data_IF_749906821905
#
_entry.id   IF_749906821905
#
_cell.length_a   1.000
_cell.length_b   1.000
_cell.length_c   1.000
_cell.angle_alpha   90.00
_cell.angle_beta   90.00
_cell.angle_gamma   90.00
#
_symmetry.space_group_name_H-M   'P 1'
#
loop_
_entity.id
_entity.type
_entity.pdbx_description
1 polymer ?
#
# COMPACT_ATOMS: atom_id res chain seq x y z
N UNK A 1 22.68 -9.39 4.78
CA UNK A 1 21.56 -8.67 5.90
C UNK A 1 22.60 -7.40 6.71
N UNK A 2 22.17 -6.17 6.26
CA UNK A 2 23.54 -5.19 7.24
C UNK A 2 22.80 -5.18 8.76
N UNK A 3 23.20 -6.06 9.50
CA UNK A 3 23.15 -6.18 10.93
C UNK A 3 24.13 -5.42 12.01
N UNK A 4 23.89 -5.00 12.86
CA UNK A 4 24.97 -4.53 14.08
C UNK A 4 25.54 -5.87 14.17
N UNK A 5 26.81 -6.49 13.77
CA UNK A 5 27.66 -7.72 14.15
C UNK A 5 28.08 -7.36 15.48
N UNK A 6 27.77 -8.34 16.70
CA UNK A 6 28.04 -8.67 17.67
C UNK A 6 29.45 -8.81 17.34
N UNK A 7 30.47 -8.38 17.76
CA UNK A 7 31.84 -8.34 17.88
C UNK A 7 32.21 -8.38 19.11
N UNK A 8 31.62 -9.59 19.55
CA UNK A 8 32.62 -9.75 20.90
C UNK A 8 32.69 -9.07 22.41
N UNK A 9 31.49 -9.08 23.07
CA UNK A 9 31.33 -8.98 24.42
C UNK A 9 31.23 -7.33 24.32
N UNK A 10 31.10 -6.29 23.65
CA UNK A 10 31.12 -5.19 24.61
C UNK A 10 29.74 -4.61 23.68
N UNK A 11 28.72 -3.90 24.44
CA UNK A 11 27.62 -3.51 24.27
C UNK A 11 28.02 -1.95 23.09
N UNK A 12 28.12 -2.32 21.87
CA UNK A 12 28.41 -1.33 21.05
C UNK A 12 27.43 -0.55 20.80
N UNK A 13 27.02 0.28 21.39
CA UNK A 13 25.87 1.42 21.49
C UNK A 13 25.87 1.87 19.90
N UNK A 14 25.57 1.72 19.02
CA UNK A 14 25.55 2.25 18.14
C UNK A 14 24.82 3.09 17.94
N UNK A 15 25.21 4.77 17.29
CA UNK A 15 25.18 5.72 17.65
C UNK A 15 23.46 5.85 16.58
N UNK A 16 22.20 6.84 17.06
CA UNK A 16 21.47 7.11 16.30
C UNK A 16 21.60 7.27 14.97
N UNK A 17 22.76 8.44 14.47
CA UNK A 17 23.01 8.51 13.32
C UNK A 17 23.53 7.39 12.10
N UNK A 18 24.25 6.33 13.14
CA UNK A 18 24.69 4.97 12.27
C UNK A 18 23.47 4.20 12.10
N UNK A 19 22.26 4.09 13.00
CA UNK A 19 21.32 3.50 13.29
C UNK A 19 20.53 3.89 11.96
N UNK A 20 20.71 5.44 11.93
CA UNK A 20 19.43 5.61 10.71
C UNK A 20 19.70 5.67 9.23
N UNK A 21 21.40 5.88 9.46
CA UNK A 21 22.04 5.55 7.83
C UNK A 21 22.30 4.05 7.44
N UNK A 22 22.57 2.64 8.82
CA UNK A 22 21.78 1.64 8.64
C UNK A 22 20.32 1.17 7.70
N UNK A 23 19.89 2.11 8.57
CA UNK A 23 18.00 1.97 8.40
C UNK A 23 17.99 2.18 6.71
N UNK A 24 18.58 2.87 5.89
CA UNK A 24 18.34 3.97 4.80
C UNK A 24 19.13 2.70 3.68
N UNK A 25 20.44 1.84 3.92
CA UNK A 25 20.95 0.96 3.48
C UNK A 25 20.11 -0.17 3.55
N UNK A 26 19.85 -0.81 4.02
CA UNK A 26 18.57 -2.02 4.22
C UNK A 26 17.32 -1.41 3.44
N UNK A 27 16.73 0.05 3.53
CA UNK A 27 15.82 0.25 2.76
C UNK A 27 15.80 -0.20 1.37
N UNK A 28 17.20 0.76 0.71
CA UNK A 28 17.79 0.36 -0.50
C UNK A 28 17.53 -0.98 -1.03
N UNK A 29 18.49 -2.04 -0.28
CA UNK A 29 18.38 -3.19 -0.48
C UNK A 29 17.40 -3.93 -0.52
N UNK A 30 16.37 -3.80 0.22
CA UNK A 30 15.32 -4.13 0.32
C UNK A 30 14.21 -3.71 -1.26
N UNK A 31 14.01 -2.57 -1.50
CA UNK A 31 13.85 -2.16 -2.65
C UNK A 31 14.87 -2.81 -4.13
N UNK A 32 16.20 -2.91 -3.96
CA UNK A 32 16.65 -3.66 -4.99
C UNK A 32 16.38 -4.93 -5.02
N UNK A 33 15.87 -5.81 -3.81
CA UNK A 33 15.91 -7.23 -4.05
C UNK A 33 14.00 -7.34 -4.28
N UNK A 34 13.13 -6.64 -3.91
CA UNK A 34 11.94 -6.45 -4.85
C UNK A 34 11.99 -6.31 -6.31
N UNK A 35 12.73 -5.44 -7.10
CA UNK A 35 13.06 -5.26 -8.36
C UNK A 35 13.43 -6.56 -9.05
N UNK A 36 14.28 -7.46 -8.16
CA UNK A 36 14.77 -8.72 -8.71
C UNK A 36 13.79 -9.64 -8.66
N UNK A 37 12.96 -9.69 -7.86
CA UNK A 37 11.90 -10.78 -6.88
C UNK A 37 12.34 -11.89 -6.05
N UNK A 38 13.44 -10.67 -5.49
CA UNK A 38 13.71 -12.02 -4.14
C UNK A 38 13.23 -11.72 -3.18
N UNK A 39 11.75 -11.59 -3.06
CA UNK A 39 11.03 -11.24 -1.96
C UNK A 39 11.40 -11.97 -0.34
N UNK A 40 11.92 -12.58 -0.12
CA UNK A 40 12.76 -13.45 1.14
C UNK A 40 13.53 -12.64 1.13
N UNK A 41 14.52 -12.28 0.65
CA UNK A 41 16.00 -11.28 0.70
C UNK A 41 15.14 -10.01 1.13
N UNK A 42 14.30 -9.52 0.26
CA UNK A 42 13.74 -8.22 0.40
C UNK A 42 13.09 -7.95 2.08
N UNK A 43 12.30 -9.16 2.21
CA UNK A 43 12.04 -9.22 3.42
C UNK A 43 12.84 -8.89 4.88
N UNK A 44 14.12 -9.43 4.40
CA UNK A 44 14.76 -9.84 5.56
C UNK A 44 15.71 -8.45 5.52
N UNK A 45 15.74 -7.79 4.28
CA UNK A 45 16.53 -6.69 4.94
C UNK A 45 15.38 -5.22 5.31
N UNK A 46 14.42 -5.43 4.92
CA UNK A 46 13.44 -4.16 5.20
C UNK A 46 13.10 -4.71 6.76
N UNK A 47 12.86 -5.56 7.54
CA UNK A 47 13.10 -6.46 9.01
C UNK A 47 13.94 -5.59 9.32
N UNK A 48 14.78 -5.62 8.98
CA UNK A 48 16.26 -5.61 9.73
C UNK A 48 16.25 -3.84 9.79
N UNK A 49 15.98 -3.16 8.24
CA UNK A 49 16.01 -1.65 8.82
C UNK A 49 14.79 -1.57 9.29
N UNK A 50 13.51 -2.30 10.41
CA UNK A 50 12.73 -1.48 10.47
C UNK A 50 13.14 -1.69 12.51
N UNK A 51 14.23 -2.53 12.79
CA UNK A 51 14.82 -2.63 13.72
C UNK A 51 15.47 -1.90 13.83
N UNK A 52 15.81 -1.59 13.02
CA UNK A 52 17.57 0.04 13.25
C UNK A 52 16.36 1.78 13.70
N UNK A 53 15.46 1.47 13.52
CA UNK A 53 14.81 2.42 13.71
C UNK A 53 14.44 3.04 15.48
N UNK A 54 14.43 4.30 15.31
CA UNK A 54 14.02 4.34 17.25
C UNK A 54 12.68 4.62 17.68
N UNK A 55 12.63 4.72 19.14
CA UNK A 55 11.34 4.21 19.71
C UNK A 55 9.97 5.05 19.24
N UNK A 56 10.36 6.40 18.83
CA UNK A 56 9.66 7.45 18.56
C UNK A 56 9.92 7.83 16.87
N UNK A 57 10.02 6.64 16.13
CA UNK A 57 10.19 7.07 14.75
C UNK A 57 9.17 7.34 13.49
N UNK A 58 7.66 6.71 14.51
CA UNK A 58 6.65 7.62 13.70
C UNK A 58 6.56 9.11 13.61
N UNK A 59 7.11 9.62 14.61
CA UNK A 59 7.00 11.32 14.47
C UNK A 59 8.44 11.64 13.65
N UNK A 60 9.67 11.20 14.68
CA UNK A 60 10.82 11.62 14.63
C UNK A 60 11.74 11.45 12.68
N UNK A 61 11.09 9.93 12.27
CA UNK A 61 11.40 9.51 11.25
C UNK A 61 10.60 8.86 10.28
N UNK A 62 9.89 9.76 9.97
CA UNK A 62 8.19 9.03 9.72
C UNK A 62 8.44 8.43 8.18
N UNK A 63 9.47 9.24 7.26
CA UNK A 63 9.36 9.00 5.66
C UNK A 63 9.93 7.55 5.29
N UNK A 64 11.12 7.55 6.53
CA UNK A 64 11.51 6.43 6.47
C UNK A 64 11.02 4.89 6.96
N UNK A 65 10.21 5.57 8.29
CA UNK A 65 9.33 4.27 8.74
C UNK A 65 8.20 3.59 7.94
N UNK A 66 7.43 4.80 6.78
CA UNK A 66 6.75 4.81 6.50
C UNK A 66 6.68 4.13 5.01
N UNK A 67 8.06 4.02 4.46
CA UNK A 67 8.52 3.57 3.31
C UNK A 67 9.36 2.04 3.68
N UNK A 68 9.82 1.70 4.76
CA UNK A 68 10.24 0.37 5.22
C UNK A 68 8.70 -0.66 5.60
N UNK A 69 8.06 -0.16 6.24
CA UNK A 69 6.85 -0.84 6.85
C UNK A 69 5.89 -1.10 5.54
N UNK A 70 5.87 -0.01 4.38
CA UNK A 70 5.12 -0.42 3.23
C UNK A 70 5.49 -1.22 2.49
N UNK A 71 7.13 -1.31 2.47
CA UNK A 71 7.59 -2.05 1.56
C UNK A 71 8.13 -3.33 2.31
N UNK A 72 7.89 -3.70 3.46
CA UNK A 72 7.76 -4.96 4.26
C UNK A 72 6.80 -5.31 4.03
N UNK A 73 5.43 -5.01 4.26
CA UNK A 73 3.79 -5.78 3.96
C UNK A 73 4.17 -5.75 2.62
N UNK A 74 4.49 -5.45 1.29
CA UNK A 74 4.48 -5.93 -0.04
C UNK A 74 5.58 -7.59 -0.36
N UNK A 75 6.56 -7.39 0.41
CA UNK A 75 7.55 -8.36 0.42
C UNK A 75 6.76 -9.54 1.28
N UNK A 76 6.16 -9.73 2.38
CA UNK A 76 5.27 -10.34 2.93
C UNK A 76 4.21 -11.21 2.68
N UNK A 77 3.95 -10.40 1.92
CA UNK A 77 2.52 -10.62 0.96
C UNK A 77 2.96 -11.62 -0.69
N UNK A 78 3.76 -11.42 -0.91
CA UNK A 78 4.38 -11.90 -1.82
C UNK A 78 5.20 -13.42 -1.72
N UNK A 79 6.09 -13.13 -0.27
CA UNK A 79 6.33 -14.60 0.81
C UNK A 79 4.86 -15.84 0.67
N UNK A 80 3.71 -14.86 1.33
CA UNK A 80 2.54 -15.79 1.26
C UNK A 80 2.31 -15.64 3.18
N UNK A 81 3.50 -14.67 3.44
CA UNK A 81 3.33 -14.52 5.02
C UNK A 81 2.17 -13.30 5.66
N UNK A 82 0.91 -13.94 5.19
CA UNK A 82 -0.08 -12.89 5.56
C UNK A 82 -0.47 -12.62 7.14
N UNK A 83 0.60 -13.33 8.02
CA UNK A 83 0.58 -13.13 9.63
C UNK A 83 1.28 -11.75 9.48
N UNK A 84 1.93 -11.56 8.84
CA UNK A 84 2.84 -9.92 8.63
C UNK A 84 2.58 -9.25 8.22
N UNK A 85 1.92 -9.34 7.16
CA UNK A 85 1.16 -8.51 5.93
C UNK A 85 -0.09 -8.07 7.04
N UNK A 86 -0.60 -8.57 7.51
CA UNK A 86 -1.50 -8.19 8.54
C UNK A 86 -0.94 -7.52 9.91
N UNK A 87 0.10 -7.49 10.59
CA UNK A 87 0.52 -6.86 11.76
C UNK A 87 1.18 -5.41 11.07
N UNK A 88 2.61 -6.15 10.30
CA UNK A 88 2.74 -4.37 9.41
C UNK A 88 1.63 -3.65 8.85
N UNK A 89 0.66 -3.74 8.10
CA UNK A 89 -0.22 -3.46 7.72
C UNK A 89 -0.83 -2.54 8.58
N UNK A 90 -1.56 -3.09 9.91
CA UNK A 90 -2.56 -2.39 10.80
C UNK A 90 -1.18 -1.30 11.44
N UNK A 91 0.52 -1.22 11.52
CA UNK A 91 1.26 -0.53 12.19
C UNK A 91 0.69 0.64 11.14
N UNK A 92 0.72 0.44 10.18
CA UNK A 92 0.89 1.34 8.89
C UNK A 92 -0.59 1.91 8.60
N UNK A 93 -1.51 1.58 8.70
CA UNK A 93 -3.07 2.42 9.00
C UNK A 93 -2.90 2.63 10.42
N UNK A 94 -2.92 2.57 10.98
CA UNK A 94 -2.75 3.61 12.14
C UNK A 94 -1.74 4.47 12.61
N UNK A 95 -0.17 4.79 12.07
CA UNK A 95 0.29 5.50 12.19
C UNK A 95 0.59 6.77 11.20
N UNK A 96 0.17 6.56 9.65
CA UNK A 96 0.07 6.91 8.58
C UNK A 96 -0.41 8.36 8.57
N UNK A 97 -0.52 9.51 8.51
CA UNK A 97 -0.71 10.71 8.49
C UNK A 97 -1.45 11.21 7.79
N UNK A 98 -1.71 10.76 6.26
CA UNK A 98 -2.86 10.62 5.40
C UNK A 98 -3.46 9.61 4.81
N UNK A 99 -4.21 9.59 3.68
CA UNK A 99 -4.84 8.22 3.08
C UNK A 99 -3.88 8.09 2.01
N UNK A 100 -3.19 9.19 1.27
CA UNK A 100 -2.11 8.69 0.30
C UNK A 100 -1.22 7.54 1.16
N UNK A 101 -0.44 8.15 2.11
CA UNK A 101 0.07 7.35 2.67
C UNK A 101 -0.51 5.59 2.76
N UNK A 102 -1.53 5.71 3.20
CA UNK A 102 -2.57 3.98 3.78
C UNK A 102 -2.95 3.84 2.51
N UNK A 103 -2.85 4.63 0.85
CA UNK A 103 -3.48 3.80 -0.47
C UNK A 103 -2.57 2.12 -0.55
N UNK A 104 -0.81 2.51 -0.54
CA UNK A 104 -0.63 1.56 -0.63
C UNK A 104 -0.46 -0.18 0.36
N UNK A 105 -0.88 -0.13 1.12
CA UNK A 105 -1.01 -0.83 2.18
C UNK A 105 -2.39 -1.38 2.30
N UNK A 106 -3.24 -0.46 2.06
CA UNK A 106 -4.61 -1.04 2.05
C UNK A 106 -4.73 -2.14 0.73
N UNK A 107 -4.33 -1.50 -0.51
CA UNK A 107 -4.16 -2.40 -1.63
C UNK A 107 -3.89 -3.41 -1.67
N UNK A 108 -2.43 -3.71 -0.77
CA UNK A 108 -1.57 -5.19 -0.65
C UNK A 108 -2.31 -5.61 0.63
N UNK A 109 -2.97 -5.25 1.55
CA UNK A 109 -3.93 -5.90 2.66
C UNK A 109 -5.06 -6.81 1.78
N UNK A 110 -5.87 -5.82 1.39
CA UNK A 110 -7.11 -6.04 0.42
C UNK A 110 -6.62 -8.05 -0.07
N UNK A 111 -5.66 -7.56 -0.87
CA UNK A 111 -4.79 -8.42 -2.25
C UNK A 111 -4.73 -9.92 -1.18
N UNK A 112 -4.03 -9.54 -0.30
CA UNK A 112 -4.02 -10.14 0.78
C UNK A 112 -5.23 -11.65 1.88
N UNK A 113 -6.08 -10.69 1.74
CA UNK A 113 -7.40 -11.27 1.67
C UNK A 113 -7.94 -12.23 0.86
N UNK A 114 -7.77 -11.78 -0.47
CA UNK A 114 -8.32 -12.09 -1.67
C UNK A 114 -7.85 -13.83 -1.59
N UNK A 115 -6.47 -13.41 -1.61
CA UNK A 115 -5.93 -14.37 -1.71
C UNK A 115 -5.58 -15.69 -0.45
N UNK A 116 -6.19 -15.09 0.21
CA UNK A 116 -6.93 -16.18 1.40
C UNK A 116 -8.29 -16.93 1.41
N UNK A 117 -9.05 -16.63 0.00
CA UNK A 117 -10.14 -16.52 0.01
C UNK A 117 -11.22 -16.21 1.34
N UNK A 118 -10.86 -15.14 1.70
CA UNK A 118 -11.55 -13.91 2.62
C UNK A 118 -11.99 -12.61 1.56
N UNK A 119 -12.77 -13.05 0.54
CA UNK A 119 -13.18 -12.06 -0.52
C UNK A 119 -14.38 -10.92 -0.30
N UNK A 120 -15.21 -11.45 0.52
CA UNK A 120 -15.95 -10.38 1.42
C UNK A 120 -15.67 -9.42 2.54
N UNK A 121 -14.42 -9.78 2.93
CA UNK A 121 -13.93 -9.34 3.81
C UNK A 121 -13.08 -8.09 3.41
N UNK A 122 -12.28 -8.28 2.10
CA UNK A 122 -11.84 -7.57 1.33
C UNK A 122 -12.76 -6.47 0.53
N UNK A 123 -13.70 -6.93 0.58
CA UNK A 123 -14.78 -6.06 -0.84
C UNK A 123 -15.54 -4.91 0.77
N UNK A 124 -15.46 -5.71 2.10
CA UNK A 124 -16.17 -4.63 2.95
C UNK A 124 -15.42 -3.74 3.34
N UNK A 125 -13.99 -4.10 3.27
CA UNK A 125 -12.55 -2.95 3.89
C UNK A 125 -12.45 -1.80 2.83
N UNK A 126 -12.85 -2.51 0.95
CA UNK A 126 -12.79 -1.43 -0.03
C UNK A 126 -13.39 -0.73 -0.16
N UNK A 127 -14.87 -1.02 0.24
CA UNK A 127 -16.00 -0.20 0.60
C UNK A 127 -16.35 1.05 1.46
N UNK A 128 -15.88 0.17 3.06
CA UNK A 128 -15.77 1.04 3.98
C UNK A 128 -14.18 2.43 3.68
N UNK A 129 -13.40 2.04 2.70
CA UNK A 129 -12.27 3.02 2.31
C UNK A 129 -13.19 4.24 1.66
N UNK A 130 -13.72 3.31 0.60
CA UNK A 130 -14.33 4.37 -0.38
C UNK A 130 -15.58 5.52 0.41
N UNK A 131 -16.00 5.05 1.58
CA UNK A 131 -17.21 5.18 2.07
C UNK A 131 -16.02 6.75 3.17
N UNK A 132 -15.19 6.58 3.60
CA UNK A 132 -14.31 7.52 4.05
C UNK A 132 -13.83 8.57 3.50
N UNK A 133 -13.52 8.19 1.95
CA UNK A 133 -13.69 9.10 1.11
C UNK A 133 -14.64 9.66 0.02
N UNK A 134 -15.85 9.59 0.54
CA UNK A 134 -17.67 10.36 0.69
C UNK A 134 -17.68 9.12 -0.60
N UNK A 135 -17.03 8.15 -1.06
CA UNK A 135 -18.16 7.59 -2.34
C UNK A 135 -18.97 6.28 -1.92
N UNK A 136 -19.96 6.41 -1.79
CA UNK A 136 -20.35 4.92 -1.58
C UNK A 136 -21.00 4.27 -2.60
N UNK A 137 -20.73 2.59 -2.19
CA UNK A 137 -20.98 2.02 -2.77
C UNK A 137 -22.35 0.50 -2.54
N UNK A 138 -22.65 0.98 -3.72
CA UNK A 138 -24.09 -0.17 -3.46
C UNK A 138 -24.14 -1.22 -2.59
N UNK A 139 -24.96 -1.09 -1.60
CA UNK A 139 -24.76 -2.70 -0.82
C UNK A 139 -26.66 -3.15 -0.33
N UNK A 140 -26.83 -4.00 -1.49
CA UNK A 140 -26.13 -5.31 -1.63
C UNK A 140 -25.81 -4.79 -3.25
N UNK A 141 -25.00 -5.88 -3.42
CA UNK A 141 -24.10 -5.39 -5.21
C UNK A 141 -25.47 -5.29 -5.60
N UNK A 142 -25.19 -4.80 -7.06
CA UNK A 142 -26.29 -4.79 -8.09
C UNK A 142 -26.25 -5.81 -9.13
N UNK A 143 -27.27 -6.24 -9.52
CA UNK A 143 -27.36 -7.21 -10.69
C UNK A 143 -26.36 -6.48 -12.09
N UNK A 144 -25.60 -7.57 -12.72
CA UNK A 144 -24.73 -7.62 -13.55
C UNK A 144 -25.01 -6.81 -14.52
N UNK A 145 -26.45 -6.75 -14.96
CA UNK A 145 -27.21 -5.82 -15.87
C UNK A 145 -27.52 -4.66 -15.71
N UNK A 146 -27.81 -4.02 -14.16
CA UNK A 146 -27.42 -2.89 -13.81
C UNK A 146 -26.18 -2.19 -13.86
N UNK A 147 -25.27 -3.22 -13.83
CA UNK A 147 -23.74 -2.28 -13.57
C UNK A 147 -23.30 -2.40 -15.07
N UNK A 148 -23.67 -3.14 -16.06
CA UNK A 148 -23.44 -2.83 -17.88
C UNK A 148 -23.97 -1.91 -18.06
N UNK A 149 -25.12 -2.15 -17.76
CA UNK A 149 -25.96 -0.70 -18.20
C UNK A 149 -25.33 0.80 -18.42
N UNK A 150 -25.23 1.00 -16.47
CA UNK A 150 -24.01 2.00 -16.37
C UNK A 150 -22.62 1.70 -17.37
N UNK A 151 -21.97 1.24 -17.30
CA UNK A 151 -20.65 0.91 -18.32
C UNK A 151 -21.38 1.50 -19.93
N UNK A 152 -21.92 1.14 -20.35
CA UNK A 152 -22.35 1.46 -21.44
C UNK A 152 -22.90 2.83 -21.78
N UNK A 153 -23.29 3.25 -21.01
CA UNK A 153 -24.02 4.25 -20.64
C UNK A 153 -22.66 5.80 -20.40
N UNK A 154 -21.95 5.45 -19.85
CA UNK A 154 -20.19 6.01 -19.52
C UNK A 154 -19.92 5.85 -20.93
N UNK A 155 -19.57 5.03 -21.64
CA UNK A 155 -18.67 4.29 -23.12
C UNK A 155 -19.65 5.33 -24.23
N UNK A 156 -21.28 5.06 -24.03
CA UNK A 156 -21.57 6.36 -24.96
C UNK A 156 -21.39 7.96 -24.76
N UNK A 157 -21.14 8.24 -23.45
CA UNK A 157 -20.73 9.79 -23.13
C UNK A 157 -19.45 10.24 -23.62
N UNK A 158 -18.44 8.96 -23.54
CA UNK A 158 -16.80 9.09 -23.92
C UNK A 158 -17.06 8.90 -25.61
N UNK A 159 -18.01 8.16 -26.43
CA UNK A 159 -17.87 8.23 -27.60
C UNK A 159 -18.45 9.36 -28.26
N UNK A 160 -19.50 10.26 -27.58
CA UNK A 160 -20.08 10.87 -28.04
C UNK A 160 -19.18 12.74 -27.60
N UNK A 161 -18.04 12.24 -26.91
CA UNK A 161 -17.26 13.64 -26.68
C UNK A 161 -16.04 14.16 -27.47
N UNK A 162 -16.01 15.27 -28.15
CA UNK A 162 -14.99 15.22 -29.05
C UNK A 162 -13.31 15.60 -28.04
N UNK A 163 -12.23 15.36 -28.97
CA UNK A 163 -10.73 15.59 -27.91
C UNK A 163 -11.28 16.78 -27.55
N UNK A 164 -11.66 18.19 -28.63
CA UNK A 164 -11.66 19.57 -27.76
C UNK A 164 -12.30 19.69 -26.97
N UNK A 165 -13.66 19.26 -26.48
CA UNK A 165 -14.08 19.31 -24.82
C UNK A 165 -13.71 18.36 -24.10
N UNK A 166 -12.81 17.24 -24.14
CA UNK A 166 -11.98 16.29 -23.45
C UNK A 166 -10.75 17.67 -22.66
N UNK A 167 -10.04 18.23 -23.68
CA UNK A 167 -8.92 19.20 -23.56
C UNK A 167 -9.91 20.31 -22.71
N UNK A 168 -10.98 20.52 -22.92
CA UNK A 168 -12.29 21.87 -22.33
C UNK A 168 -12.55 21.22 -21.07
N UNK A 169 -12.06 20.20 -20.51
CA UNK A 169 -12.60 19.39 -18.86
C UNK A 169 -11.59 20.23 -17.84
N UNK A 170 -12.48 20.47 -16.86
CA UNK A 170 -11.77 20.66 -15.41
C UNK A 170 -10.86 19.99 -15.17
N UNK A 171 -10.08 20.28 -14.24
CA UNK A 171 -9.39 18.89 -14.46
C UNK A 171 -10.18 18.95 -12.71
N UNK A 172 -9.97 17.44 -11.96
CA UNK A 172 -10.89 17.52 -10.57
C UNK A 172 -9.18 17.82 -9.54
N UNK A 173 -10.55 18.69 -8.44
CA UNK A 173 -9.50 19.41 -7.83
C UNK A 173 -10.19 19.28 -6.27
N UNK A 174 -10.78 18.21 -6.14
CA UNK A 174 -11.69 17.53 -4.50
C UNK A 174 -10.10 16.16 -4.88
N UNK A 175 -9.92 16.01 -3.89
CA UNK A 175 -9.16 15.79 -3.31
C UNK A 175 -9.06 14.38 -2.97
N UNK A 176 -10.41 14.39 -1.80
CA UNK A 176 -10.74 13.10 -1.48
C UNK A 176 -11.25 12.15 -3.06
N UNK A 177 -12.09 12.65 -4.07
CA UNK A 177 -12.44 12.15 -5.36
C UNK A 177 -11.27 11.48 -5.92
N UNK A 178 -10.07 12.60 -6.13
CA UNK A 178 -8.51 12.35 -6.44
C UNK A 178 -8.43 10.71 -5.77
N UNK A 179 -8.14 10.96 -4.67
CA UNK A 179 -7.73 9.63 -3.89
C UNK A 179 -8.60 8.82 -3.65
N UNK A 180 -10.34 8.35 -3.72
CA UNK A 180 -10.34 7.39 -4.40
C UNK A 180 -10.43 6.92 -5.50
N UNK A 181 -10.04 7.53 -6.61
CA UNK A 181 -9.71 7.29 -8.02
C UNK A 181 -8.55 6.71 -7.97
N UNK A 182 -7.57 6.73 -7.14
CA UNK A 182 -6.14 6.01 -7.01
C UNK A 182 -6.45 5.16 -6.45
N UNK A 183 -7.17 4.62 -5.18
CA UNK A 183 -7.32 3.76 -4.67
C UNK A 183 -8.23 2.66 -5.75
N UNK A 184 -9.14 2.91 -5.99
CA UNK A 184 -9.91 2.43 -7.59
C UNK A 184 -9.10 1.38 -8.10
N UNK A 185 -7.48 2.91 -8.83
CA UNK A 185 -6.79 2.45 -9.82
C UNK A 185 -5.79 1.27 -9.31
N UNK A 186 -5.31 1.52 -7.79
CA UNK A 186 -4.73 0.53 -7.13
C UNK A 186 -5.42 -1.01 -7.14
N UNK A 187 -6.60 -1.18 -6.95
CA UNK A 187 -7.26 -2.39 -6.87
C UNK A 187 -7.42 -2.92 -8.40
N UNK A 188 -7.55 -2.47 -9.36
CA UNK A 188 -7.93 -2.92 -11.24
C UNK A 188 -7.06 -3.65 -11.58
N UNK A 189 -5.79 -2.75 -11.10
CA UNK A 189 -3.99 -3.49 -11.58
C UNK A 189 -4.51 -4.95 -11.20
N UNK A 190 -5.13 -5.02 -10.01
CA UNK A 190 -4.80 -7.00 -9.81
C UNK A 190 -5.81 -7.52 -9.97
N UNK A 191 -7.44 -7.30 -10.06
CA UNK A 191 -8.16 -8.06 -10.72
C UNK A 191 -7.99 -8.76 -12.03
N UNK A 192 -6.95 -8.46 -12.69
CA UNK A 192 -6.29 -9.46 -14.03
C UNK A 192 -5.18 -10.40 -13.91
N UNK A 193 -4.72 -10.28 -12.97
CA UNK A 193 -3.44 -11.52 -12.45
C UNK A 193 -4.05 -12.27 -11.47
N UNK A 194 -5.05 -13.29 -11.62
CA UNK A 194 -6.03 -14.07 -11.25
C UNK A 194 -5.97 -15.11 -12.44
#
# INVERSE_FOLDING_TARGET
IVTVKENRGEIVTVKENERMDLAKLNLRAGEKAMSLATFFSAASYLKAGIGLLCDCHWEKQYDISLQLYSLYVEAEYRNGNFQEVGRAAGTVLQEAKSFENKLRVFATLIKSLAAQNKVQVAIDIGFNVLGDLGVQCPSPLPEKSAIMKDVMEMKRMLENSTEAEFLNYREMNDSKMIAAMKFLQSLVLYTFIG
#
